data_IF_404654433532
#
_entry.id   IF_404654433532
#
_cell.length_a   1.000
_cell.length_b   1.000
_cell.length_c   1.000
_cell.angle_alpha   90.00
_cell.angle_beta   90.00
_cell.angle_gamma   90.00
#
_symmetry.space_group_name_H-M   'P 1'
#
loop_
_entity.id
_entity.type
_entity.pdbx_description
1 polymer ?
#
# COMPACT_ATOMS: atom_id res chain seq x y z
N UNK A 1 -136.57 -82.87 9.21
CA UNK A 1 -136.12 -82.02 10.56
C UNK A 1 -134.53 -82.10 10.68
N UNK A 2 -134.34 -83.84 10.95
CA UNK A 2 -132.88 -84.15 11.04
C UNK A 2 -131.71 -84.17 9.80
N UNK A 3 -132.13 -84.37 8.74
CA UNK A 3 -131.26 -84.06 7.29
C UNK A 3 -131.10 -82.34 7.30
N UNK A 4 -131.78 -81.57 7.55
CA UNK A 4 -131.65 -79.86 7.57
C UNK A 4 -130.24 -79.83 8.34
N UNK A 5 -130.52 -80.29 9.58
CA UNK A 5 -129.33 -79.73 10.51
C UNK A 5 -127.77 -80.61 10.59
N UNK A 6 -128.13 -81.55 10.17
CA UNK A 6 -127.16 -82.53 9.47
C UNK A 6 -126.40 -81.85 8.61
N UNK A 7 -127.21 -81.10 7.22
CA UNK A 7 -126.13 -80.92 6.71
C UNK A 7 -125.75 -79.15 6.88
N UNK A 8 -126.79 -78.47 7.70
CA UNK A 8 -126.18 -77.35 8.30
C UNK A 8 -125.09 -77.03 9.09
N UNK A 9 -124.61 -78.54 9.76
CA UNK A 9 -123.90 -78.76 10.65
C UNK A 9 -122.09 -79.20 9.70
N UNK A 10 -122.59 -80.09 8.59
CA UNK A 10 -121.71 -80.13 7.51
C UNK A 10 -121.09 -78.85 7.00
N UNK A 11 -121.74 -78.00 6.64
CA UNK A 11 -121.64 -76.60 6.23
C UNK A 11 -120.60 -76.25 7.09
N UNK A 12 -121.10 -76.26 8.20
CA UNK A 12 -119.97 -75.43 9.18
C UNK A 12 -119.02 -75.96 9.63
N UNK A 13 -119.01 -77.17 9.64
CA UNK A 13 -117.32 -78.02 9.33
C UNK A 13 -116.59 -77.80 8.41
N UNK A 14 -117.07 -77.74 6.85
CA UNK A 14 -116.13 -77.18 5.88
C UNK A 14 -115.96 -75.81 6.04
N UNK A 15 -116.67 -74.73 6.38
CA UNK A 15 -116.27 -73.75 6.83
C UNK A 15 -115.12 -73.54 7.77
N UNK A 16 -115.36 -74.31 9.09
CA UNK A 16 -114.31 -73.95 10.06
C UNK A 16 -113.14 -74.56 9.61
N UNK A 17 -112.96 -75.59 8.75
CA UNK A 17 -112.00 -75.89 7.94
C UNK A 17 -110.80 -75.11 6.90
N UNK A 18 -111.90 -74.24 5.98
CA UNK A 18 -111.46 -73.83 5.40
C UNK A 18 -110.90 -72.33 5.76
N UNK A 19 -111.66 -71.46 7.08
CA UNK A 19 -110.85 -70.73 7.87
C UNK A 19 -110.08 -71.35 8.61
N UNK A 20 -109.94 -72.69 9.20
CA UNK A 20 -108.41 -73.13 9.54
C UNK A 20 -107.56 -73.12 8.77
N UNK A 21 -107.47 -73.87 7.61
CA UNK A 21 -106.74 -73.64 6.21
C UNK A 21 -106.12 -72.31 6.00
N UNK A 22 -107.36 -70.89 5.58
CA UNK A 22 -106.97 -69.98 5.85
C UNK A 22 -105.70 -69.51 6.77
N UNK A 23 -105.82 -69.44 8.08
CA UNK A 23 -105.15 -68.82 9.08
C UNK A 23 -104.09 -69.55 8.92
N UNK A 24 -103.64 -71.04 9.07
CA UNK A 24 -102.17 -71.95 8.93
C UNK A 24 -101.90 -70.97 7.82
N UNK A 25 -102.25 -70.95 6.87
CA UNK A 25 -101.41 -69.92 5.48
C UNK A 25 -100.77 -69.19 6.02
N UNK A 26 -101.64 -68.05 6.48
CA UNK A 26 -101.46 -66.95 6.75
C UNK A 26 -100.40 -67.17 7.82
N UNK A 27 -100.19 -67.54 8.85
CA UNK A 27 -98.88 -68.02 9.88
C UNK A 27 -97.80 -68.66 9.15
N UNK A 28 -98.00 -69.34 8.20
CA UNK A 28 -96.58 -69.91 6.95
C UNK A 28 -96.39 -68.32 6.48
N UNK A 29 -96.94 -67.67 5.72
CA UNK A 29 -96.76 -66.23 5.37
C UNK A 29 -96.16 -65.48 6.24
N UNK A 30 -96.78 -65.14 7.45
CA UNK A 30 -95.84 -64.47 8.64
C UNK A 30 -95.11 -64.85 9.29
N UNK A 31 -94.91 -66.61 9.42
CA UNK A 31 -93.76 -67.07 9.91
C UNK A 31 -92.38 -66.43 9.08
N UNK A 32 -92.58 -66.70 7.46
CA UNK A 32 -91.75 -66.43 6.28
C UNK A 32 -91.37 -65.02 6.38
N UNK A 33 -92.37 -63.92 5.97
CA UNK A 33 -91.95 -62.76 6.73
C UNK A 33 -91.20 -62.11 7.93
N UNK A 34 -91.25 -62.89 8.80
CA UNK A 34 -90.27 -62.56 10.56
C UNK A 34 -89.05 -62.97 9.67
N UNK A 35 -88.63 -64.48 9.11
CA UNK A 35 -87.54 -65.06 9.17
C UNK A 35 -87.14 -64.21 7.96
N UNK A 36 -87.38 -63.16 6.94
CA UNK A 36 -86.81 -62.80 5.97
C UNK A 36 -86.47 -60.88 6.83
N UNK A 37 -87.31 -60.77 7.28
CA UNK A 37 -87.17 -59.00 8.20
C UNK A 37 -86.06 -59.62 9.66
N UNK A 38 -86.23 -60.36 10.10
CA UNK A 38 -84.74 -60.79 10.80
C UNK A 38 -83.69 -60.43 10.21
N UNK A 39 -83.71 -61.03 8.70
CA UNK A 39 -82.30 -60.86 8.22
C UNK A 39 -81.67 -59.90 7.52
N UNK A 40 -83.19 -59.21 7.26
CA UNK A 40 -82.79 -58.00 6.82
C UNK A 40 -82.11 -56.90 7.74
N UNK A 41 -82.84 -56.97 9.28
CA UNK A 41 -82.18 -56.86 10.47
C UNK A 41 -80.89 -56.61 10.75
N UNK A 42 -80.64 -57.82 11.17
CA UNK A 42 -79.42 -58.28 10.84
C UNK A 42 -78.05 -57.68 10.20
N UNK A 43 -78.52 -58.01 9.05
CA UNK A 43 -77.52 -57.27 8.00
C UNK A 43 -77.89 -55.68 8.25
N UNK A 44 -78.78 -55.11 8.56
CA UNK A 44 -78.58 -53.67 8.95
C UNK A 44 -78.00 -53.20 10.21
N UNK A 45 -77.58 -53.96 11.30
CA UNK A 45 -76.57 -53.98 12.54
C UNK A 45 -75.56 -54.30 11.74
N UNK A 46 -75.14 -54.46 11.05
CA UNK A 46 -73.48 -55.35 10.62
C UNK A 46 -73.53 -53.76 9.49
N UNK A 47 -74.35 -53.44 8.99
CA UNK A 47 -73.64 -51.99 8.13
C UNK A 47 -73.55 -50.74 9.42
N UNK A 48 -74.71 -50.68 10.42
CA UNK A 48 -74.20 -50.11 11.35
C UNK A 48 -73.05 -49.71 12.47
N UNK A 49 -72.61 -50.97 12.09
CA UNK A 49 -71.03 -50.79 12.70
C UNK A 49 -70.32 -51.12 11.98
N UNK A 50 -70.08 -51.09 10.83
CA UNK A 50 -69.04 -51.21 9.87
C UNK A 50 -69.28 -49.27 9.72
N UNK A 51 -70.46 -48.49 9.72
CA UNK A 51 -70.69 -47.28 9.63
C UNK A 51 -70.01 -46.46 10.87
N UNK A 52 -70.25 -47.10 12.10
CA UNK A 52 -69.49 -46.51 13.21
C UNK A 52 -68.08 -46.59 13.39
N UNK A 53 -67.67 -47.96 12.87
CA UNK A 53 -65.95 -48.35 12.49
C UNK A 53 -65.69 -46.86 11.57
N UNK A 54 -65.65 -46.75 10.56
CA UNK A 54 -65.77 -45.57 9.46
C UNK A 54 -65.38 -44.52 10.48
N UNK A 55 -66.95 -43.75 10.64
CA UNK A 55 -67.23 -43.05 11.31
C UNK A 55 -66.10 -42.34 12.35
N UNK A 56 -65.64 -43.36 13.35
CA UNK A 56 -64.34 -43.52 14.16
C UNK A 56 -63.07 -42.84 13.50
N UNK A 57 -62.94 -43.84 13.03
CA UNK A 57 -61.73 -43.54 12.09
C UNK A 57 -61.34 -42.35 11.38
N UNK A 58 -62.60 -41.57 10.80
CA UNK A 58 -62.38 -40.31 10.30
C UNK A 58 -62.29 -38.90 11.67
N UNK A 59 -62.89 -39.73 12.49
CA UNK A 59 -62.64 -38.55 13.57
C UNK A 59 -61.56 -38.72 14.09
N UNK A 60 -60.38 -39.60 14.29
CA UNK A 60 -59.38 -39.71 15.20
C UNK A 60 -58.31 -39.17 13.48
N UNK A 61 -58.43 -39.45 12.66
CA UNK A 61 -58.17 -38.86 10.87
C UNK A 61 -57.99 -37.43 11.69
N UNK A 62 -59.42 -36.68 11.55
CA UNK A 62 -59.71 -35.52 11.89
C UNK A 62 -58.71 -34.97 12.89
N UNK A 63 -58.44 -35.70 14.06
CA UNK A 63 -57.65 -35.06 14.96
C UNK A 63 -56.21 -35.10 14.94
N UNK A 64 -55.78 -35.97 14.21
CA UNK A 64 -54.41 -36.20 13.94
C UNK A 64 -54.34 -34.52 12.75
N UNK A 65 -54.78 -34.85 11.68
CA UNK A 65 -54.72 -33.54 11.57
C UNK A 65 -54.90 -32.09 11.71
N UNK A 66 -55.98 -32.14 12.86
CA UNK A 66 -55.68 -30.84 13.59
C UNK A 66 -54.67 -30.55 14.39
N UNK A 67 -54.33 -31.95 15.10
CA UNK A 67 -52.88 -31.64 15.80
C UNK A 67 -51.55 -31.11 14.82
N UNK A 68 -51.58 -31.52 13.81
CA UNK A 68 -50.66 -31.56 12.29
C UNK A 68 -50.63 -30.19 12.01
N UNK A 69 -51.98 -29.43 11.72
CA UNK A 69 -51.94 -27.79 12.20
C UNK A 69 -51.48 -27.01 12.95
N UNK A 70 -51.95 -27.56 14.53
CA UNK A 70 -51.21 -27.12 15.54
C UNK A 70 -49.78 -26.89 15.58
N UNK A 71 -49.45 -28.20 15.04
CA UNK A 71 -47.44 -27.98 15.19
C UNK A 71 -46.87 -27.28 13.88
N UNK A 72 -47.50 -27.23 12.78
CA UNK A 72 -47.28 -26.48 11.08
C UNK A 72 -47.32 -24.71 11.57
N UNK A 73 -48.27 -24.46 12.63
CA UNK A 73 -48.62 -23.25 12.70
C UNK A 73 -47.28 -22.69 14.14
N UNK A 74 -46.95 -23.89 15.18
CA UNK A 74 -46.14 -23.31 15.63
C UNK A 74 -44.18 -23.09 14.98
N UNK A 75 -44.00 -24.23 14.38
CA UNK A 75 -43.30 -24.12 13.50
C UNK A 75 -43.23 -22.79 12.47
N UNK A 76 -44.22 -22.74 11.42
CA UNK A 76 -44.02 -21.69 11.11
C UNK A 76 -44.06 -20.32 11.60
N UNK A 77 -44.55 -19.92 12.92
CA UNK A 77 -44.10 -18.74 13.48
C UNK A 77 -42.40 -18.93 14.02
N UNK A 78 -42.02 -19.77 14.52
CA UNK A 78 -40.61 -20.00 14.90
C UNK A 78 -39.65 -19.77 13.26
N UNK A 79 -39.75 -20.56 12.33
CA UNK A 79 -39.58 -19.89 11.14
C UNK A 79 -39.58 -18.30 10.65
N UNK A 80 -40.59 -17.80 11.14
CA UNK A 80 -41.02 -16.55 10.43
C UNK A 80 -39.97 -15.76 11.49
N UNK A 81 -40.18 -16.18 12.67
CA UNK A 81 -39.16 -15.50 13.95
C UNK A 81 -37.52 -15.10 13.52
N UNK A 82 -36.98 -16.53 12.86
CA UNK A 82 -35.83 -16.88 12.79
C UNK A 82 -35.55 -15.76 11.34
N UNK A 83 -36.53 -15.77 10.04
CA UNK A 83 -35.89 -15.13 8.93
C UNK A 83 -36.18 -13.51 9.33
N UNK A 84 -36.81 -12.79 10.29
CA UNK A 84 -36.47 -11.43 11.08
C UNK A 84 -35.37 -11.49 11.22
N UNK A 85 -35.23 -12.17 12.07
CA UNK A 85 -34.03 -11.62 13.00
C UNK A 85 -32.52 -12.01 11.68
N UNK A 86 -32.36 -12.78 11.09
CA UNK A 86 -31.21 -12.92 9.56
C UNK A 86 -31.46 -11.75 9.06
N UNK A 87 -32.55 -11.17 8.90
CA UNK A 87 -32.80 -9.57 8.40
C UNK A 87 -32.15 -8.64 8.58
N UNK A 88 -32.62 -8.57 10.16
CA UNK A 88 -31.91 -7.91 10.48
C UNK A 88 -30.45 -8.04 11.03
N UNK A 89 -29.65 -9.18 11.06
CA UNK A 89 -28.46 -9.21 11.27
C UNK A 89 -27.83 -9.22 9.97
N UNK A 90 -28.79 -9.48 8.48
CA UNK A 90 -28.11 -8.59 7.21
C UNK A 90 -27.75 -7.41 7.23
N UNK A 91 -28.69 -6.42 7.52
CA UNK A 91 -28.75 -5.28 7.59
C UNK A 91 -27.28 -4.76 8.49
N UNK A 92 -27.29 -5.24 9.61
CA UNK A 92 -26.43 -4.34 10.78
C UNK A 92 -25.02 -5.17 9.55
N UNK A 93 -24.72 -6.30 8.92
CA UNK A 93 -23.80 -6.58 8.17
C UNK A 93 -23.39 -6.06 7.41
N UNK A 94 -24.22 -5.35 6.50
CA UNK A 94 -24.58 -4.23 5.46
C UNK A 94 -23.59 -3.11 5.95
N UNK A 95 -24.36 -2.37 7.27
CA UNK A 95 -24.23 -1.20 7.25
C UNK A 95 -22.21 -1.31 7.83
N UNK A 96 -22.07 -2.30 7.95
CA UNK A 96 -20.76 -2.52 8.97
C UNK A 96 -19.35 -2.78 7.78
N UNK A 97 -20.03 -3.13 6.48
CA UNK A 97 -19.14 -3.62 5.05
C UNK A 97 -19.18 -1.99 4.80
N UNK A 98 -20.53 -1.09 4.53
CA UNK A 98 -20.22 0.30 4.60
C UNK A 98 -19.51 1.07 5.10
N UNK A 99 -19.17 1.28 6.14
CA UNK A 99 -18.45 1.91 7.07
C UNK A 99 -16.98 0.96 6.82
N UNK A 100 -16.91 0.10 6.55
CA UNK A 100 -15.14 -0.52 6.32
C UNK A 100 -14.84 -0.08 4.88
N UNK A 101 -15.93 0.11 3.79
CA UNK A 101 -15.55 0.72 2.58
C UNK A 101 -15.00 2.07 2.41
N UNK A 102 -15.72 2.74 2.70
CA UNK A 102 -15.39 4.29 3.13
C UNK A 102 -14.24 4.40 4.25
N UNK A 103 -14.02 3.36 5.17
CA UNK A 103 -12.80 3.56 5.84
C UNK A 103 -11.50 3.44 4.94
N UNK A 104 -11.57 1.96 3.81
CA UNK A 104 -10.54 1.66 3.40
C UNK A 104 -10.66 3.34 1.91
N UNK A 105 -11.13 3.46 1.34
CA UNK A 105 -11.62 4.60 0.71
C UNK A 105 -10.48 6.21 1.28
N UNK A 106 -10.80 6.09 2.55
CA UNK A 106 -10.04 7.37 3.49
C UNK A 106 -8.68 7.03 3.00
N UNK A 107 -8.48 5.89 3.78
CA UNK A 107 -6.68 5.49 3.73
C UNK A 107 -5.89 5.16 2.63
N UNK A 108 -6.86 4.39 1.32
CA UNK A 108 -6.30 4.94 -0.23
C UNK A 108 -5.83 6.31 -0.29
N UNK A 109 -6.94 7.01 -0.23
CA UNK A 109 -6.31 8.37 -0.46
C UNK A 109 -5.36 8.79 0.63
N UNK A 110 -5.04 8.93 1.77
CA UNK A 110 -3.79 8.78 2.31
C UNK A 110 -2.74 8.29 1.54
N UNK A 111 -2.40 6.95 1.32
CA UNK A 111 -1.29 6.48 0.71
C UNK A 111 -0.89 7.23 -0.36
N UNK A 112 -2.01 7.43 -1.57
CA UNK A 112 -2.28 8.08 -2.53
C UNK A 112 -0.82 9.85 -2.18
N UNK A 113 -1.71 10.40 -1.36
CA UNK A 113 -1.13 11.77 -0.66
C UNK A 113 0.24 11.42 -0.50
N UNK A 114 0.55 10.09 0.48
CA UNK A 114 2.12 9.88 0.81
C UNK A 114 2.97 9.76 -0.38
N UNK A 115 2.37 8.79 -1.24
CA UNK A 115 3.08 8.60 -3.07
C UNK A 115 3.20 10.32 -3.37
N UNK A 116 2.46 10.82 -3.39
CA UNK A 116 3.01 12.33 -3.93
C UNK A 116 4.21 13.07 -3.66
N UNK A 117 3.63 12.95 -1.89
CA UNK A 117 4.70 13.92 -1.17
C UNK A 117 6.08 13.40 -1.18
N UNK A 118 6.33 11.98 -1.09
CA UNK A 118 7.57 10.83 -1.16
C UNK A 118 7.85 11.13 -3.38
N UNK A 119 6.99 11.31 -3.77
CA UNK A 119 7.52 11.27 -5.13
C UNK A 119 8.45 13.08 -5.19
N UNK A 120 7.49 14.03 -4.65
CA UNK A 120 8.36 15.38 -4.61
C UNK A 120 9.76 15.53 -3.68
N UNK A 121 9.51 15.14 -2.04
CA UNK A 121 10.84 15.13 -1.79
C UNK A 121 11.72 14.05 -2.65
N UNK A 122 11.88 13.08 -3.15
CA UNK A 122 12.96 12.76 -4.27
C UNK A 122 13.26 13.99 -5.16
N UNK A 123 12.22 13.97 -5.77
CA UNK A 123 12.77 15.38 -6.41
C UNK A 123 13.77 16.25 -6.19
N UNK A 124 12.75 17.12 -5.20
CA UNK A 124 13.56 17.93 -4.71
C UNK A 124 15.56 17.58 -4.18
N UNK A 125 15.35 16.76 -3.33
CA UNK A 125 16.93 16.38 -3.35
C UNK A 125 17.50 16.13 -4.36
N UNK A 126 17.07 15.32 -5.32
CA UNK A 126 18.04 14.92 -6.62
C UNK A 126 18.66 16.44 -6.69
N UNK A 127 17.02 17.56 -7.41
CA UNK A 127 18.00 18.65 -7.61
C UNK A 127 18.94 19.52 -6.66
N UNK A 128 18.62 19.09 -5.58
CA UNK A 128 19.66 20.14 -4.29
C UNK A 128 21.27 19.37 -4.56
N UNK A 129 21.05 17.75 -4.98
CA UNK A 129 22.03 17.22 -4.88
C UNK A 129 22.83 17.43 -6.36
N UNK A 130 22.05 18.07 -7.33
CA UNK A 130 22.86 18.31 -8.67
C UNK A 130 23.05 19.71 -9.17
N UNK A 131 22.53 20.74 -7.73
CA UNK A 131 23.25 21.87 -7.60
C UNK A 131 23.99 22.09 -6.64
N UNK A 132 24.54 20.83 -5.69
CA UNK A 132 25.83 21.17 -5.43
C UNK A 132 26.78 20.44 -5.95
N UNK A 133 26.39 19.31 -6.54
CA UNK A 133 27.57 19.27 -7.70
C UNK A 133 28.37 20.39 -8.11
N UNK A 134 27.24 20.49 -8.99
CA UNK A 134 27.91 22.03 -10.02
C UNK A 134 28.21 23.23 -8.69
N UNK A 135 28.14 23.60 -8.21
CA UNK A 135 28.91 24.73 -6.74
C UNK A 135 29.90 23.82 -6.72
N UNK A 136 30.50 22.54 -6.26
CA UNK A 136 31.83 22.09 -6.26
C UNK A 136 32.56 21.57 -7.62
N UNK A 137 32.24 21.81 -8.37
CA UNK A 137 32.45 21.40 -9.24
C UNK A 137 33.39 23.24 -10.08
N UNK A 138 32.22 24.27 -9.39
CA UNK A 138 32.42 25.43 -10.20
C UNK A 138 33.75 25.97 -9.33
N UNK A 139 33.98 25.97 -7.35
CA UNK A 139 34.44 26.35 -6.64
C UNK A 139 35.88 25.70 -7.00
N UNK A 140 35.83 24.10 -7.83
CA UNK A 140 37.23 23.16 -7.78
C UNK A 140 37.88 24.14 -9.00
N UNK A 141 37.22 24.79 -10.22
CA UNK A 141 37.61 24.94 -11.94
C UNK A 141 38.03 26.36 -11.17
N UNK A 142 37.34 27.40 -10.22
CA UNK A 142 38.14 28.46 -9.95
C UNK A 142 39.77 28.24 -8.72
N UNK A 143 39.28 27.55 -8.26
CA UNK A 143 40.46 27.33 -7.04
C UNK A 143 41.78 27.02 -8.04
N UNK A 144 41.69 25.92 -8.80
CA UNK A 144 42.75 25.71 -9.90
C UNK A 144 43.04 26.59 -10.75
N UNK A 145 42.19 27.38 -11.41
CA UNK A 145 43.13 28.32 -12.20
C UNK A 145 43.84 29.59 -11.19
N UNK A 146 42.77 30.06 -10.11
CA UNK A 146 43.88 30.13 -9.06
C UNK A 146 45.27 29.41 -8.94
N UNK A 147 45.57 28.35 -9.05
CA UNK A 147 46.55 27.62 -8.98
C UNK A 147 47.68 28.11 -9.76
N UNK A 148 47.18 27.45 -11.25
CA UNK A 148 47.60 27.91 -12.29
C UNK A 148 48.46 28.90 -12.49
N UNK A 149 47.33 30.17 -12.06
CA UNK A 149 48.29 31.72 -11.76
C UNK A 149 48.97 32.20 -10.91
N UNK A 150 48.89 31.64 -9.67
CA UNK A 150 49.84 31.46 -8.70
C UNK A 150 51.58 30.67 -9.11
N UNK A 151 50.89 29.58 -9.82
CA UNK A 151 51.99 28.60 -10.61
C UNK A 151 52.85 29.72 -11.27
N UNK A 152 52.60 30.48 -12.41
CA UNK A 152 52.84 31.11 -13.79
C UNK A 152 53.36 31.97 -12.87
N UNK A 153 53.08 32.88 -11.55
CA UNK A 153 53.68 34.10 -11.30
C UNK A 153 54.54 33.48 -10.63
N UNK A 154 55.13 32.76 -9.74
CA UNK A 154 56.08 31.44 -9.35
C UNK A 154 57.14 31.24 -9.98
N UNK A 155 56.74 30.89 -10.92
CA UNK A 155 57.64 30.71 -12.18
C UNK A 155 58.40 31.91 -12.84
N UNK A 156 57.74 33.04 -12.94
CA UNK A 156 57.92 33.91 -13.83
C UNK A 156 59.47 34.92 -12.72
N UNK A 157 58.48 34.71 -11.66
CA UNK A 157 59.50 35.58 -10.18
C UNK A 157 60.98 34.57 -10.35
N UNK A 158 60.87 33.19 -10.15
CA UNK A 158 61.97 32.55 -9.92
C UNK A 158 62.93 32.72 -11.54
N UNK A 159 62.25 33.03 -12.74
CA UNK A 159 63.42 33.17 -13.66
C UNK A 159 63.70 34.76 -13.68
N UNK A 160 62.89 36.36 -12.91
CA UNK A 160 63.72 37.23 -12.61
C UNK A 160 64.36 37.03 -11.55
N UNK A 161 64.54 36.11 -10.71
CA UNK A 161 65.48 36.30 -9.47
C UNK A 161 66.87 35.59 -10.08
N UNK A 162 66.87 34.48 -11.24
CA UNK A 162 67.76 33.73 -11.80
C UNK A 162 68.29 35.10 -12.51
N UNK A 163 67.84 35.79 -13.70
CA UNK A 163 67.80 37.01 -14.61
C UNK A 163 68.85 37.73 -12.97
N UNK A 164 68.05 38.48 -12.28
CA UNK A 164 69.36 39.36 -11.36
C UNK A 164 70.15 38.80 -10.64
N UNK A 165 70.07 37.46 -10.28
CA UNK A 165 71.34 36.67 -9.92
C UNK A 165 72.72 37.02 -11.10
N UNK A 166 72.52 36.58 -12.10
CA UNK A 166 72.90 36.66 -12.96
C UNK A 166 73.76 37.71 -13.41
N UNK A 167 72.74 38.81 -13.56
CA UNK A 167 73.15 40.44 -13.47
C UNK A 167 73.97 41.18 -12.33
N UNK A 168 73.97 40.34 -11.37
CA UNK A 168 74.62 41.25 -10.27
C UNK A 168 75.81 40.37 -10.34
N UNK A 169 76.33 39.32 -10.43
CA UNK A 169 77.23 38.09 -11.19
C UNK A 169 78.40 39.15 -11.95
N UNK A 170 77.67 39.68 -12.57
CA UNK A 170 78.51 40.76 -13.87
C UNK A 170 78.77 41.50 -13.17
N UNK A 171 78.06 42.48 -12.54
CA UNK A 171 78.61 43.49 -11.86
C UNK A 171 79.17 43.49 -10.78
N UNK A 172 78.98 42.47 -9.97
CA UNK A 172 80.52 41.90 -9.13
C UNK A 172 82.06 42.07 -9.83
N UNK A 173 82.14 41.44 -11.03
CA UNK A 173 82.94 41.01 -11.91
C UNK A 173 83.43 42.12 -12.47
N UNK A 174 82.68 42.79 -13.28
CA UNK A 174 82.80 44.27 -13.58
C UNK A 174 83.38 45.79 -12.79
N UNK A 175 83.18 45.66 -11.36
CA UNK A 175 83.54 46.36 -9.86
C UNK A 175 84.74 45.76 -10.26
N UNK A 176 85.51 44.49 -9.69
CA UNK A 176 86.72 44.10 -9.51
C UNK A 176 87.33 44.29 -10.59
N UNK A 177 87.10 44.19 -11.99
CA UNK A 177 87.90 44.91 -13.24
C UNK A 177 88.40 46.34 -12.55
N UNK A 178 87.52 47.44 -12.74
CA UNK A 178 87.56 48.68 -12.54
C UNK A 178 88.59 48.92 -10.98
N UNK A 179 88.38 48.25 -9.73
CA UNK A 179 89.13 48.07 -9.28
C UNK A 179 90.55 47.73 -9.29
N UNK A 180 90.97 46.82 -9.87
CA UNK A 180 92.19 46.78 -10.57
C UNK A 180 92.90 47.51 -11.40
N UNK A 181 91.65 47.94 -12.65
CA UNK A 181 92.06 49.20 -13.08
C UNK A 181 92.64 50.51 -12.67
N UNK A 182 91.59 50.43 -11.34
CA UNK A 182 91.93 51.71 -10.82
C UNK A 182 93.31 51.83 -10.12
N UNK A 183 93.50 50.46 -9.45
CA UNK A 183 95.15 50.14 -8.86
C UNK A 183 96.34 50.56 -9.85
N UNK A 184 96.39 50.00 -10.57
CA UNK A 184 97.16 50.10 -11.73
C UNK A 184 97.24 51.69 -11.81
N UNK A 185 96.15 52.36 -12.31
CA UNK A 185 96.18 53.90 -12.40
C UNK A 185 96.70 54.99 -11.80
N UNK A 186 96.45 54.50 -10.08
CA UNK A 186 97.30 54.93 -9.08
C UNK A 186 98.52 54.92 -8.70
N UNK A 187 98.89 53.12 -9.01
CA UNK A 187 100.43 53.27 -9.16
C UNK A 187 101.06 53.55 -10.24
N UNK A 188 100.32 54.07 -11.56
CA UNK A 188 101.34 54.95 -12.56
C UNK A 188 101.00 56.69 -12.05
N UNK A 189 100.14 56.80 -12.20
CA UNK A 189 99.80 58.48 -10.90
C UNK A 189 101.27 58.14 -9.90
N UNK A 190 101.14 57.40 -9.33
CA UNK A 190 102.65 57.57 -8.05
C UNK A 190 103.73 57.89 -8.84
N UNK A 191 103.96 56.50 -9.66
CA UNK A 191 105.61 56.49 -10.04
C UNK A 191 105.89 58.39 -11.15
N UNK A 192 104.38 58.66 -11.87
CA UNK A 192 104.40 59.53 -12.89
C UNK A 192 105.07 60.88 -11.54
N UNK A 193 104.29 61.02 -10.11
CA UNK A 193 104.87 61.71 -9.32
C UNK A 193 105.85 61.64 -8.77
N UNK A 194 106.66 60.63 -8.80
CA UNK A 194 108.06 60.33 -8.60
C UNK A 194 108.95 60.98 -9.69
N UNK A 195 108.41 60.90 -10.55
CA UNK A 195 109.33 60.99 -11.56
C UNK A 195 109.00 63.29 -11.95
N UNK A 196 108.43 63.21 -11.66
CA UNK A 196 108.43 64.59 -11.63
C UNK A 196 108.73 65.11 -10.39
N UNK A 197 109.15 64.81 -9.53
CA UNK A 197 109.83 65.29 -8.46
C UNK A 197 111.30 65.30 -8.66
N UNK A 198 111.42 64.37 -9.48
CA UNK A 198 113.04 64.20 -9.52
C UNK A 198 113.34 64.91 -11.05
N UNK A 199 112.47 65.22 -11.62
CA UNK A 199 112.66 65.99 -13.14
C UNK A 199 113.00 67.05 -11.74
N UNK A 200 112.21 67.83 -10.92
CA UNK A 200 112.16 69.10 -10.33
C UNK A 200 113.09 69.45 -9.52
N UNK A 201 113.58 68.13 -8.60
CA UNK A 201 114.99 68.34 -7.98
C UNK A 201 115.72 67.86 -9.39
N UNK A 202 116.22 67.91 -10.57
CA UNK A 202 117.23 67.90 -11.82
C UNK A 202 117.27 69.20 -11.81
N UNK A 203 115.79 70.18 -11.88
CA UNK A 203 116.24 71.07 -12.70
C UNK A 203 116.28 72.22 -11.76
N UNK A 204 116.24 72.12 -10.02
CA UNK A 204 116.69 72.96 -9.04
C UNK A 204 118.20 72.56 -8.99
N UNK A 205 118.75 71.09 -8.80
CA UNK A 205 120.23 71.21 -9.04
C UNK A 205 121.42 71.95 -10.05
N UNK A 206 120.60 71.89 -11.20
CA UNK A 206 120.78 72.18 -12.58
C UNK A 206 121.00 73.82 -12.71
N UNK A 207 119.56 74.54 -11.87
CA UNK A 207 119.51 75.89 -11.76
C UNK A 207 120.61 76.49 -10.53
N UNK A 208 120.93 75.73 -9.38
CA UNK A 208 121.79 75.75 -8.43
C UNK A 208 123.51 75.57 -9.52
N UNK A 209 123.38 75.10 -10.34
CA UNK A 209 124.96 74.53 -11.12
C UNK A 209 124.95 76.27 -11.85
N UNK A 210 123.63 76.63 -12.48
CA UNK A 210 123.78 77.56 -13.57
C UNK A 210 124.12 79.03 -12.73
N UNK A 211 123.65 79.31 -11.37
CA UNK A 211 123.75 80.20 -10.42
C UNK A 211 125.10 80.55 -10.18
N UNK A 212 125.41 78.69 -9.75
CA UNK A 212 127.45 78.71 -9.55
C UNK A 212 128.36 79.07 -10.50
N UNK A 213 127.80 78.53 -11.85
CA UNK A 213 128.49 79.01 -13.12
C UNK A 213 128.76 80.59 -13.57
N UNK A 214 127.48 81.37 -13.14
CA UNK A 214 127.03 82.93 -13.25
C UNK A 214 127.91 83.36 -11.94
N UNK A 215 128.13 82.48 -10.66
CA UNK A 215 128.78 83.27 -9.91
C UNK A 215 130.23 83.12 -10.29
N UNK A 216 130.78 82.52 -11.02
CA UNK A 216 132.55 82.04 -11.09
C UNK A 216 132.39 82.62 -12.45
N UNK A 217 131.59 83.48 -13.18
CA UNK A 217 131.98 84.01 -14.73
C UNK A 217 131.93 85.76 -14.00
N UNK A 218 131.66 86.19 -13.04
CA UNK A 218 131.33 87.66 -12.68
C UNK A 218 132.06 88.02 -11.29
#
# INVERSE_FOLDING_TARGET
NFDRIIGEWKMKVDDLGAELDASQKECRNYSTEHFRLKAAYEENIEQLDSVRRENKNLADEIKDLMDQIGEGGRSYHEVQKNAKRLEIEKEELQAALEEAEAALEQEENKLLRGQLELSQVRQEIDRRIQEKEEEFENTRKCHQRALDSMQASLEAEAKGKAEALRVKKKLESDINELEIALDHSNKANSDLQKHIKKINNDLKDMGSRIEEAQRLAS
#
